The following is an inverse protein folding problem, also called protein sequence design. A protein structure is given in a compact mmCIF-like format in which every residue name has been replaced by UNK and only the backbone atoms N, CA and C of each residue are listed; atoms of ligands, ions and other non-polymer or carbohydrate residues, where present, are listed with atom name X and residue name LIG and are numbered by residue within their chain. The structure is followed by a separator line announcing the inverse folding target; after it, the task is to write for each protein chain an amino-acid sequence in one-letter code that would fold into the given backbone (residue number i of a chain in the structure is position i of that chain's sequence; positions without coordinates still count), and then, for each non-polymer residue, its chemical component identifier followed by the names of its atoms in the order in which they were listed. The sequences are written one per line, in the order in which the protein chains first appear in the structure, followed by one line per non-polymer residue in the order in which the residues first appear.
data_IF_068609464449
#
_entry.id   IF_068609464449
#
_cell.length_a   1.000
_cell.length_b   1.000
_cell.length_c   1.000
_cell.angle_alpha   90.00
_cell.angle_beta   90.00
_cell.angle_gamma   90.00
#
_symmetry.space_group_name_H-M   'P 1'
#
loop_
_entity.id
_entity.type
_entity.pdbx_description
1 polymer ?
#
# COMPACT_ATOMS: atom_id res chain seq x y z
N UNK A 1 -24.63 8.62 54.13
CA UNK A 1 -24.99 8.38 52.75
C UNK A 1 -23.72 9.30 51.74
N UNK A 2 -23.18 7.95 51.22
CA UNK A 2 -21.33 8.61 50.52
C UNK A 2 -22.13 8.48 49.06
N UNK A 3 -23.04 9.41 48.40
CA UNK A 3 -23.10 9.28 47.00
C UNK A 3 -21.85 9.28 45.80
N UNK A 4 -21.07 8.24 45.50
CA UNK A 4 -20.45 7.83 44.55
C UNK A 4 -20.59 8.25 43.32
N UNK A 5 -20.46 9.55 43.31
CA UNK A 5 -20.34 9.98 41.86
C UNK A 5 -19.93 9.94 40.82
N UNK A 6 -20.12 8.90 39.42
CA UNK A 6 -19.77 8.11 39.24
C UNK A 6 -19.38 8.84 37.76
N UNK A 7 -18.07 9.25 37.76
CA UNK A 7 -17.63 10.24 36.70
C UNK A 7 -17.67 9.16 35.28
N UNK A 8 -18.46 9.73 34.56
CA UNK A 8 -18.69 9.46 33.31
C UNK A 8 -17.74 9.90 32.23
N UNK A 9 -16.44 8.84 32.23
CA UNK A 9 -15.17 9.38 31.32
C UNK A 9 -15.77 9.75 29.92
N UNK A 10 -15.94 11.04 29.88
CA UNK A 10 -16.91 11.45 28.26
C UNK A 10 -15.35 10.94 27.58
N UNK A 11 -15.62 9.82 26.73
CA UNK A 11 -15.04 9.11 25.51
C UNK A 11 -14.29 9.88 24.34
N UNK A 12 -13.13 10.17 24.52
CA UNK A 12 -13.04 11.82 23.43
C UNK A 12 -13.39 11.10 22.48
N UNK A 13 -14.00 11.27 21.00
CA UNK A 13 -14.77 11.01 20.19
C UNK A 13 -13.04 10.20 19.10
N UNK A 14 -11.99 10.72 19.08
CA UNK A 14 -10.69 10.09 18.83
C UNK A 14 -10.20 9.01 18.96
N UNK A 15 -10.35 8.45 20.65
CA UNK A 15 -10.12 7.04 21.42
C UNK A 15 -11.27 6.58 20.55
N UNK A 16 -12.79 6.92 20.45
CA UNK A 16 -13.79 5.94 19.95
C UNK A 16 -13.13 5.82 18.96
N UNK A 17 -13.01 6.77 17.79
CA UNK A 17 -12.81 6.32 16.59
C UNK A 17 -11.47 5.63 15.86
N UNK A 18 -10.58 5.71 17.01
CA UNK A 18 -9.46 4.97 16.65
C UNK A 18 -9.78 3.46 17.06
N UNK A 19 -10.75 2.93 18.23
CA UNK A 19 -11.09 1.98 18.41
C UNK A 19 -12.21 1.19 17.13
N UNK A 20 -13.04 2.32 16.56
CA UNK A 20 -13.76 1.47 15.25
C UNK A 20 -13.24 1.52 14.17
N UNK A 21 -12.16 1.94 14.15
CA UNK A 21 -11.05 2.03 12.92
C UNK A 21 -10.49 0.74 12.88
N UNK A 22 -9.86 0.38 14.37
CA UNK A 22 -9.27 -1.30 14.06
C UNK A 22 -9.88 -2.26 14.38
N UNK A 23 -11.31 -1.84 14.72
CA UNK A 23 -12.15 -3.25 14.72
C UNK A 23 -12.98 -3.35 13.12
N UNK A 24 -12.97 -2.06 12.01
CA UNK A 24 -12.49 -1.96 10.60
C UNK A 24 -11.60 -3.21 10.57
N UNK A 25 -10.39 -2.62 10.56
CA UNK A 25 -9.01 -3.39 9.91
C UNK A 25 -8.72 -4.67 9.87
N UNK A 26 -9.45 -5.42 10.63
CA UNK A 26 -9.36 -6.70 11.53
C UNK A 26 -10.50 -7.56 10.49
N UNK A 27 -11.20 -6.91 10.01
CA UNK A 27 -11.79 -7.17 8.65
C UNK A 27 -11.55 -7.28 7.51
N UNK A 28 -10.30 -6.98 7.40
CA UNK A 28 -9.67 -6.95 5.93
C UNK A 28 -8.84 -8.02 6.07
N UNK A 29 -9.05 -9.14 5.14
CA UNK A 29 -8.44 -10.06 4.83
C UNK A 29 -6.74 -10.07 4.91
N UNK A 30 -6.32 -9.73 5.71
CA UNK A 30 -4.70 -9.56 5.52
C UNK A 30 -4.35 -10.76 5.51
N UNK A 31 -3.17 -10.74 3.98
CA UNK A 31 -2.50 -11.56 2.95
C UNK A 31 -1.84 -12.56 4.25
N UNK A 32 -1.80 -13.85 4.14
CA UNK A 32 -0.65 -14.82 5.24
C UNK A 32 0.62 -14.28 4.50
N UNK A 33 1.74 -14.11 5.03
CA UNK A 33 3.14 -14.06 4.79
C UNK A 33 3.39 -14.72 3.26
N UNK A 34 3.28 -16.24 3.22
CA UNK A 34 3.18 -16.77 2.26
C UNK A 34 2.33 -16.10 0.59
N UNK A 35 1.23 -16.19 0.91
CA UNK A 35 0.42 -15.39 -0.33
C UNK A 35 1.23 -13.96 -0.55
N UNK A 36 1.28 -13.32 0.32
CA UNK A 36 2.39 -12.28 -0.10
C UNK A 36 3.69 -11.83 -1.01
N UNK A 37 4.21 -12.88 -0.67
CA UNK A 37 5.42 -13.18 -1.35
C UNK A 37 5.07 -14.09 -3.03
N UNK A 38 4.44 -14.55 -2.81
CA UNK A 38 3.79 -15.11 -3.98
C UNK A 38 3.56 -13.70 -5.33
N UNK A 39 2.71 -13.19 -4.59
CA UNK A 39 2.29 -11.76 -5.44
C UNK A 39 3.13 -11.08 -5.62
N UNK A 40 4.11 -10.58 -4.76
CA UNK A 40 5.61 -9.70 -4.47
C UNK A 40 6.27 -10.38 -5.67
N UNK A 41 6.58 -11.47 -6.28
CA UNK A 41 7.22 -12.30 -6.90
C UNK A 41 6.82 -12.13 -8.34
N UNK A 42 4.85 -11.79 -8.26
CA UNK A 42 4.60 -11.84 -9.65
C UNK A 42 4.60 -10.21 -10.27
N UNK A 43 4.15 -9.24 -9.03
CA UNK A 43 4.53 -7.48 -9.20
C UNK A 43 5.98 -7.69 -9.76
N UNK A 44 7.28 -8.23 -8.93
CA UNK A 44 8.53 -8.13 -9.69
C UNK A 44 8.63 -8.27 -10.96
N UNK A 45 7.90 -10.10 -11.12
CA UNK A 45 8.39 -10.09 -12.63
C UNK A 45 7.97 -9.15 -13.72
N UNK A 46 6.91 -8.37 -13.70
CA UNK A 46 6.03 -7.72 -14.53
C UNK A 46 6.83 -6.57 -14.32
N UNK A 47 7.13 -6.11 -13.24
CA UNK A 47 7.56 -4.66 -13.16
C UNK A 47 8.91 -4.68 -14.34
N UNK A 48 9.75 -5.54 -13.73
CA UNK A 48 11.35 -5.75 -14.18
C UNK A 48 10.91 -6.13 -16.14
N UNK A 49 9.95 -7.07 -16.47
CA UNK A 49 9.47 -7.10 -18.05
C UNK A 49 9.43 -5.58 -18.55
N UNK A 50 8.32 -5.03 -17.89
CA UNK A 50 8.12 -3.75 -18.19
C UNK A 50 9.25 -2.48 -18.47
N UNK A 51 9.78 -2.58 -17.51
CA UNK A 51 11.59 -2.06 -17.26
C UNK A 51 12.29 -2.19 -18.62
N UNK A 52 12.39 -3.27 -19.08
CA UNK A 52 13.03 -3.70 -20.12
C UNK A 52 12.77 -3.36 -21.27
N UNK A 53 11.27 -3.91 -21.67
CA UNK A 53 10.53 -2.66 -22.37
C UNK A 53 10.41 -1.51 -23.03
N UNK A 54 10.28 -1.08 -21.84
CA UNK A 54 10.27 0.85 -21.93
C UNK A 54 11.93 1.11 -22.30
N UNK A 55 13.09 0.64 -21.20
CA UNK A 55 14.26 0.77 -21.42
C UNK A 55 14.75 0.77 -23.10
N UNK A 56 14.50 -0.81 -23.75
CA UNK A 56 14.97 -0.99 -24.59
C UNK A 56 14.35 -0.14 -25.60
N UNK A 57 13.51 0.40 -25.14
CA UNK A 57 12.35 1.40 -26.55
C UNK A 57 13.14 2.69 -26.43
N UNK A 58 13.40 3.25 -25.78
CA UNK A 58 14.07 4.72 -24.84
C UNK A 58 15.76 4.20 -25.60
N UNK A 59 16.14 3.37 -25.80
CA UNK A 59 17.49 3.16 -25.92
C UNK A 59 17.08 2.70 -28.21
N UNK A 60 16.32 2.21 -28.26
CA UNK A 60 15.85 2.25 -30.03
C UNK A 60 15.78 3.60 -30.55
N UNK A 61 14.73 4.19 -29.53
CA UNK A 61 14.29 5.42 -29.99
C UNK A 61 15.53 6.59 -29.79
N UNK A 62 16.31 6.89 -28.95
CA UNK A 62 17.50 7.59 -28.88
C UNK A 62 18.63 7.15 -30.16
N UNK A 63 18.68 6.19 -30.16
CA UNK A 63 19.86 5.55 -31.54
C UNK A 63 19.07 5.94 -32.67
N UNK A 64 17.60 5.87 -33.25
CA UNK A 64 17.03 6.76 -34.45
C UNK A 64 17.16 8.19 -34.58
N UNK A 65 16.80 8.55 -33.44
CA UNK A 65 16.79 10.19 -33.55
C UNK A 65 17.94 10.66 -33.59
N UNK A 66 19.44 10.41 -32.89
CA UNK A 66 20.78 10.63 -33.21
C UNK A 66 21.04 10.39 -34.05
N UNK A 67 20.12 9.44 -35.22
CA UNK A 67 20.51 9.47 -36.94
C UNK A 67 19.89 10.16 -38.15
N UNK A 68 18.72 10.36 -37.02
CA UNK A 68 17.81 11.82 -37.95
C UNK A 68 18.67 13.32 -37.86
N UNK A 69 18.84 13.40 -36.37
CA UNK A 69 19.42 14.61 -35.78
C UNK A 69 21.00 14.89 -35.76
N UNK A 70 21.94 14.22 -35.86
CA UNK A 70 22.96 13.98 -36.61
C UNK A 70 23.18 14.13 -38.19
#
# INVERSE_FOLDING_TARGET
MAEKIVKVKKEKGLARWWRETIGELHKVAWPTPREAWQLTKVVLLVMLAMGIVLGGLDFLFTRLIGLILG
#
